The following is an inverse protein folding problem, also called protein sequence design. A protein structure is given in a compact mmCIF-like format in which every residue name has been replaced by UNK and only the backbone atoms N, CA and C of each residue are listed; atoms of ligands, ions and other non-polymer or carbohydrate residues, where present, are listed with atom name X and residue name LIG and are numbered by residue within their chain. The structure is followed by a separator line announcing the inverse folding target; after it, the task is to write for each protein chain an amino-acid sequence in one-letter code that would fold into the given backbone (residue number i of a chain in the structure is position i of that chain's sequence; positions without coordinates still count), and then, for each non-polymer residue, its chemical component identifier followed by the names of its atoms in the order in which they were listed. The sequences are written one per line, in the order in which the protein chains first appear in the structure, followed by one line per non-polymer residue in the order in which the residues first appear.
data_IF_657939187086
#
_entry.id   IF_657939187086
#
_cell.length_a   1.000
_cell.length_b   1.000
_cell.length_c   1.000
_cell.angle_alpha   90.00
_cell.angle_beta   90.00
_cell.angle_gamma   90.00
#
_symmetry.space_group_name_H-M   'P 1'
#
loop_
_entity.id
_entity.type
_entity.pdbx_description
1 polymer ?
#
# COMPACT_ATOMS: atom_id res chain seq x y z
N UNK A 1 18.19 -7.32 -15.84
CA UNK A 1 17.31 -6.71 -16.30
C UNK A 1 16.77 -5.71 -14.62
N UNK A 2 16.86 -4.52 -14.58
CA UNK A 2 16.71 -3.97 -13.51
C UNK A 2 15.29 -3.77 -13.36
N UNK A 3 14.81 -3.45 -12.14
CA UNK A 3 13.67 -3.23 -11.45
C UNK A 3 13.44 -1.83 -11.16
N UNK A 4 12.96 -0.36 -11.78
CA UNK A 4 12.62 0.84 -11.00
C UNK A 4 11.57 1.03 -10.85
N UNK A 5 11.43 1.26 -9.30
CA UNK A 5 10.08 1.24 -8.40
C UNK A 5 10.03 3.15 -8.46
N UNK A 6 8.86 3.45 -8.85
CA UNK A 6 8.65 4.86 -8.57
C UNK A 6 7.40 5.24 -7.65
N UNK A 7 7.48 5.23 -6.26
CA UNK A 7 6.80 5.34 -5.34
C UNK A 7 6.60 6.77 -4.48
N UNK A 8 5.70 7.12 -4.38
CA UNK A 8 4.86 8.26 -3.91
C UNK A 8 4.58 8.00 -1.91
N UNK A 9 5.15 9.16 -1.53
CA UNK A 9 4.18 8.17 0.23
C UNK A 9 3.93 9.95 0.76
N UNK A 10 2.52 9.91 1.26
CA UNK A 10 1.76 11.04 1.28
C UNK A 10 1.30 10.82 2.34
N UNK A 11 1.34 12.26 3.41
CA UNK A 11 0.37 11.60 5.04
C UNK A 11 -0.46 12.70 4.55
N UNK A 12 -1.56 12.20 4.54
CA UNK A 12 -2.68 13.25 4.36
C UNK A 12 -3.62 13.43 5.63
N UNK A 13 -3.35 12.80 6.97
CA UNK A 13 -3.73 13.25 8.30
C UNK A 13 -2.57 12.96 8.88
N UNK A 14 -2.65 13.84 10.10
CA UNK A 14 -1.51 12.79 11.35
C UNK A 14 -1.73 11.29 11.46
N UNK A 15 -2.88 11.13 11.49
CA UNK A 15 -3.33 9.77 11.54
C UNK A 15 -3.36 8.48 10.14
N UNK A 16 -3.71 9.36 9.33
CA UNK A 16 -3.36 8.48 7.56
C UNK A 16 -2.18 8.90 6.77
N UNK A 17 -1.20 7.97 6.69
CA UNK A 17 -0.53 7.88 5.50
C UNK A 17 -0.86 7.05 4.43
N UNK A 18 -0.79 7.57 3.32
CA UNK A 18 -1.11 6.50 2.28
C UNK A 18 0.27 6.50 1.31
N UNK A 19 0.46 5.68 0.50
CA UNK A 19 1.38 5.27 -0.08
C UNK A 19 1.33 4.58 -1.42
N UNK A 20 1.91 4.93 -2.64
CA UNK A 20 1.83 4.31 -3.90
C UNK A 20 3.07 4.17 -4.66
N UNK A 21 3.15 3.10 -4.87
CA UNK A 21 4.10 2.40 -5.76
C UNK A 21 4.34 1.94 -7.26
N UNK A 22 4.99 2.09 -7.67
CA UNK A 22 4.57 1.35 -9.52
C UNK A 22 5.96 1.10 -9.75
N UNK A 23 6.20 0.26 -10.49
CA UNK A 23 7.55 -0.88 -11.28
C UNK A 23 7.58 -0.68 -12.70
N UNK A 24 8.61 -0.59 -13.17
CA UNK A 24 8.74 -0.53 -14.86
C UNK A 24 8.02 -2.00 -15.06
N UNK A 25 8.02 -3.49 -14.35
CA UNK A 25 7.51 -4.16 -14.93
C UNK A 25 5.49 -4.32 -14.35
N UNK A 26 5.03 -2.77 -14.58
CA UNK A 26 3.61 -2.59 -14.54
C UNK A 26 3.39 -3.22 -13.17
N UNK A 27 3.70 -3.58 -12.06
CA UNK A 27 3.03 -3.61 -10.77
C UNK A 27 2.67 -2.27 -10.07
N UNK A 28 1.79 -2.23 -9.73
CA UNK A 28 0.93 -0.87 -8.86
C UNK A 28 0.99 -1.56 -7.65
N UNK A 29 1.11 -0.56 -6.44
CA UNK A 29 0.97 -0.85 -4.93
C UNK A 29 0.60 -0.41 -4.32
N UNK A 30 -0.58 -0.09 -3.95
CA UNK A 30 -1.44 1.36 -2.88
C UNK A 30 -0.78 0.52 -1.17
N UNK A 31 -0.50 1.51 -0.38
CA UNK A 31 -0.78 1.16 0.89
C UNK A 31 -1.56 2.71 1.67
N UNK A 32 -2.08 1.83 2.39
CA UNK A 32 -2.48 3.19 3.57
C UNK A 32 -2.59 2.73 4.72
N UNK A 33 -2.04 3.57 5.55
CA UNK A 33 -2.24 2.96 7.12
C UNK A 33 -2.86 4.22 7.61
N UNK A 34 -3.93 3.99 7.93
CA UNK A 34 -5.29 4.64 9.03
C UNK A 34 -5.10 4.45 10.69
N UNK A 35 -4.35 5.39 11.62
CA UNK A 35 -4.65 5.17 13.01
C UNK A 35 -6.09 5.78 13.59
N UNK A 36 -7.05 4.39 13.54
CA UNK A 36 -8.52 4.95 14.27
C UNK A 36 -8.36 4.95 15.69
N UNK A 37 -7.57 4.83 16.65
CA UNK A 37 -7.59 5.20 17.96
C UNK A 37 -6.08 4.89 18.37
N UNK A 38 -5.51 5.87 19.06
CA UNK A 38 -4.21 5.82 20.43
C UNK A 38 -4.11 3.90 20.51
N UNK A 39 -2.69 4.31 19.88
CA UNK A 39 -2.61 2.34 19.61
C UNK A 39 -2.74 1.46 19.02
N UNK A 40 -4.02 1.98 18.03
CA UNK A 40 -4.36 1.08 16.91
C UNK A 40 -4.29 1.09 15.48
N UNK A 41 -3.26 0.66 14.73
CA UNK A 41 -3.32 0.89 13.30
C UNK A 41 -3.93 0.04 12.03
N UNK A 42 -4.81 0.85 11.47
CA UNK A 42 -5.23 -0.31 10.06
C UNK A 42 -5.11 0.21 9.09
N UNK A 43 -3.97 -1.13 8.68
CA UNK A 43 -3.21 -0.63 7.03
C UNK A 43 -4.06 -1.79 6.01
N UNK A 44 -4.17 -1.15 4.83
CA UNK A 44 -4.48 -1.43 3.75
C UNK A 44 -3.72 -1.74 2.68
N UNK A 45 -3.13 -2.77 1.89
CA UNK A 45 -2.29 -2.86 1.02
C UNK A 45 -3.39 -3.25 -0.13
N UNK A 46 -2.54 -3.11 -1.41
CA UNK A 46 -3.44 -3.80 -2.38
C UNK A 46 -2.00 -3.26 -3.95
N UNK A 47 -2.01 -4.26 -3.87
CA UNK A 47 -0.91 -4.83 -5.26
C UNK A 47 -1.71 -5.49 -6.10
N UNK A 48 -1.07 -4.64 -7.64
CA UNK A 48 -2.54 -5.12 -8.56
C UNK A 48 -1.03 -5.11 -9.96
N UNK A 49 -0.68 -6.17 -10.59
CA UNK A 49 -0.12 -6.19 -11.54
C UNK A 49 -1.16 -6.07 -12.86
N UNK A 50 -0.68 -4.72 -13.66
CA UNK A 50 -0.97 -4.24 -14.67
C UNK A 50 -1.13 -5.08 -15.77
N UNK A 51 0.51 -5.62 -16.21
CA UNK A 51 0.94 -6.20 -17.13
C UNK A 51 -0.15 -7.83 -16.97
N UNK A 52 -0.20 -7.94 -15.73
CA UNK A 52 -0.93 -9.49 -15.46
C UNK A 52 -2.09 -9.30 -14.52
N UNK A 53 -3.38 -8.40 -15.40
CA UNK A 53 -4.66 -8.09 -14.75
C UNK A 53 -5.32 -9.09 -14.66
N UNK A 54 -5.30 -10.01 -15.65
CA UNK A 54 -6.03 -11.13 -15.88
C UNK A 54 -5.76 -12.09 -14.61
N UNK A 55 -4.27 -12.06 -13.78
CA UNK A 55 -3.95 -13.35 -12.83
C UNK A 55 -3.93 -12.69 -11.89
N UNK A 56 -3.75 -11.61 -10.92
CA UNK A 56 -3.83 -11.29 -9.57
C UNK A 56 -4.12 -9.85 -8.84
N UNK A 57 -4.87 -9.25 -8.15
CA UNK A 57 -5.09 -8.66 -7.70
C UNK A 57 -4.88 -9.44 -6.10
N UNK A 58 -3.50 -8.60 -5.63
CA UNK A 58 -3.28 -9.20 -4.18
C UNK A 58 -3.83 -7.85 -3.45
N UNK A 59 -4.90 -8.37 -2.17
CA UNK A 59 -5.39 -7.32 -1.41
C UNK A 59 -5.01 -7.49 -0.14
N UNK A 60 -4.34 -6.93 1.01
CA UNK A 60 -3.87 -7.21 2.21
C UNK A 60 -4.67 -6.00 3.38
N UNK A 61 -4.90 -6.61 4.60
CA UNK A 61 -5.73 -5.77 5.34
C UNK A 61 -4.57 -6.56 6.65
N UNK A 62 -4.35 -5.46 6.97
CA UNK A 62 -3.05 -5.90 8.80
C UNK A 62 -3.92 -4.81 9.52
N UNK A 63 -3.81 -5.50 10.77
CA UNK A 63 -4.37 -4.54 11.56
C UNK A 63 -3.82 -5.16 13.17
N UNK A 64 -3.13 -3.56 13.54
CA UNK A 64 -1.83 -4.06 14.90
C UNK A 64 -2.58 -3.46 16.10
N UNK A 65 -2.69 -4.03 17.19
CA UNK A 65 -3.09 -3.51 18.16
C UNK A 65 -1.74 -3.10 19.25
N UNK A 66 -1.39 -2.22 19.59
CA UNK A 66 0.45 -1.79 20.52
C UNK A 66 -1.39 -1.99 22.23
N UNK A 67 -0.66 -2.70 22.78
CA UNK A 67 -1.30 -2.80 24.24
C UNK A 67 -1.25 -1.09 24.71
#
# INVERSE_FOLDING_TARGET
MNTITLGTQHSLDPLTTGNARVNNFGKASALIQHEWRPKSFFTVSADVDIQAVDKSAKVGLAFALEP
#
